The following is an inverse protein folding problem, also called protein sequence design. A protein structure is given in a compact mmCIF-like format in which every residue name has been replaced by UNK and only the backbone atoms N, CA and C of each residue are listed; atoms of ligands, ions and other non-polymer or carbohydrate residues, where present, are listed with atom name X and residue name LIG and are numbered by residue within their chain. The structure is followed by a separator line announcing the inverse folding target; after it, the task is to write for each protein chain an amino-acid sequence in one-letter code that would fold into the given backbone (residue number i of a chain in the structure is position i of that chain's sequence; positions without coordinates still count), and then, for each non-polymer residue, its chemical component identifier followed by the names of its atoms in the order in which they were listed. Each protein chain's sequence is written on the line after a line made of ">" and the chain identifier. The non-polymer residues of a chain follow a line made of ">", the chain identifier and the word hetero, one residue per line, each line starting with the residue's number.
data_IF_842037728336
#
_entry.id   IF_842037728336
#
_cell.length_a   1.000
_cell.length_b   1.000
_cell.length_c   1.000
_cell.angle_alpha   90.00
_cell.angle_beta   90.00
_cell.angle_gamma   90.00
#
_symmetry.space_group_name_H-M   'P 1'
#
loop_
_entity.id
_entity.type
_entity.pdbx_description
1 polymer ?
#
# COMPACT_ATOMS: atom_id res chain seq x y z
N UNK A 1 80.50 -26.11 26.85
CA UNK A 1 80.58 -25.63 25.39
C UNK A 1 79.65 -25.97 24.98
N UNK A 2 78.45 -25.32 25.45
CA UNK A 2 76.78 -25.48 24.09
C UNK A 2 77.13 -24.59 22.81
N UNK A 3 76.43 -25.56 21.69
CA UNK A 3 77.43 -24.86 20.81
C UNK A 3 76.15 -23.58 20.52
N UNK A 4 76.19 -23.26 19.30
CA UNK A 4 75.85 -21.33 19.57
C UNK A 4 74.50 -21.61 18.58
N UNK A 5 74.31 -22.92 17.90
CA UNK A 5 73.24 -23.13 16.75
C UNK A 5 71.98 -23.28 17.72
N UNK A 6 72.21 -23.94 18.75
CA UNK A 6 71.08 -24.35 19.78
C UNK A 6 70.58 -23.21 20.44
N UNK A 7 71.27 -22.56 20.65
CA UNK A 7 70.96 -21.32 21.47
C UNK A 7 70.13 -19.97 20.59
N UNK A 8 70.25 -19.85 18.98
CA UNK A 8 69.71 -19.16 18.54
C UNK A 8 68.33 -20.04 17.99
N UNK A 9 68.01 -21.09 17.83
CA UNK A 9 67.04 -21.97 17.81
C UNK A 9 66.25 -21.56 18.68
N UNK A 10 66.31 -21.62 19.83
CA UNK A 10 65.51 -21.39 20.91
C UNK A 10 64.96 -20.00 21.04
N UNK A 11 66.01 -19.11 20.62
CA UNK A 11 65.38 -17.18 20.42
C UNK A 11 64.53 -17.42 19.68
N UNK A 12 64.36 -17.85 18.34
CA UNK A 12 63.53 -17.96 17.48
C UNK A 12 62.60 -18.81 17.59
N UNK A 13 62.21 -19.70 18.86
CA UNK A 13 60.82 -20.10 19.45
C UNK A 13 60.19 -19.20 20.47
N UNK A 14 61.04 -18.26 20.64
CA UNK A 14 60.32 -17.66 22.04
C UNK A 14 59.41 -16.33 21.28
N UNK A 15 59.61 -16.05 20.00
CA UNK A 15 59.16 -15.60 19.14
C UNK A 15 57.67 -15.41 18.73
N UNK A 16 56.97 -16.54 19.30
CA UNK A 16 55.71 -16.76 18.72
C UNK A 16 53.93 -16.58 19.74
N UNK A 17 54.34 -15.27 20.02
CA UNK A 17 53.06 -15.18 20.95
C UNK A 17 52.11 -14.77 19.96
N UNK A 18 50.72 -15.53 19.91
CA UNK A 18 49.75 -15.66 19.86
C UNK A 18 48.81 -14.65 20.29
N UNK A 19 48.81 -13.64 19.35
CA UNK A 19 48.36 -12.34 20.08
C UNK A 19 47.01 -12.79 19.00
N UNK A 20 45.53 -13.22 19.41
CA UNK A 20 44.71 -13.15 19.19
C UNK A 20 43.94 -12.46 19.72
N UNK A 21 43.76 -10.83 18.55
CA UNK A 21 43.14 -10.05 18.84
C UNK A 21 41.80 -10.62 18.69
N UNK A 22 40.85 -10.24 19.60
CA UNK A 22 39.41 -10.74 19.38
C UNK A 22 38.76 -9.57 18.14
N UNK A 23 38.74 -10.14 16.83
CA UNK A 23 38.01 -9.24 16.23
C UNK A 23 36.77 -8.85 17.05
N UNK A 24 37.01 -7.31 16.91
CA UNK A 24 35.89 -6.28 17.17
C UNK A 24 34.48 -6.07 16.25
N UNK A 25 33.71 -7.74 15.78
CA UNK A 25 33.15 -7.90 15.17
C UNK A 25 32.00 -8.59 15.91
N UNK A 26 31.76 -7.87 17.38
CA UNK A 26 30.69 -8.07 18.01
C UNK A 26 29.54 -7.33 18.26
N UNK A 27 30.04 -6.05 17.61
CA UNK A 27 28.86 -4.86 17.56
C UNK A 27 28.20 -5.05 16.37
N UNK A 28 27.81 -6.30 15.90
CA UNK A 28 26.72 -5.88 14.93
C UNK A 28 25.65 -6.75 14.98
N UNK A 29 25.38 -6.86 15.90
CA UNK A 29 24.18 -8.51 16.26
C UNK A 29 22.58 -8.24 16.50
N UNK A 30 22.59 -6.70 16.63
CA UNK A 30 21.09 -5.96 16.81
C UNK A 30 21.13 -4.99 15.64
N UNK A 31 21.03 -5.16 14.34
CA UNK A 31 20.60 -4.24 13.76
C UNK A 31 19.58 -4.78 13.45
N UNK A 32 18.22 -4.46 14.58
CA UNK A 32 17.13 -4.49 13.93
C UNK A 32 16.59 -3.90 12.55
N UNK A 33 16.67 -4.76 11.81
CA UNK A 33 16.57 -4.66 10.33
C UNK A 33 15.21 -3.64 10.31
N UNK A 34 15.52 -2.32 9.84
CA UNK A 34 14.34 -1.71 10.12
C UNK A 34 12.94 -2.18 9.58
N UNK A 35 12.04 -2.32 10.13
CA UNK A 35 10.76 -3.38 9.51
C UNK A 35 10.46 -2.33 7.64
N UNK A 36 10.98 -1.25 7.47
CA UNK A 36 11.11 -0.47 6.31
C UNK A 36 12.29 -0.97 5.31
N UNK A 37 13.40 -1.41 5.99
CA UNK A 37 14.28 -2.65 4.68
C UNK A 37 13.84 -3.60 4.15
N UNK A 38 12.95 -4.66 5.25
CA UNK A 38 12.28 -5.50 4.60
C UNK A 38 11.35 -5.25 3.83
N UNK A 39 10.47 -4.62 3.88
CA UNK A 39 9.27 -3.89 3.30
C UNK A 39 9.89 -3.63 1.58
N UNK A 40 11.08 -2.79 2.29
CA UNK A 40 11.82 -2.11 1.07
C UNK A 40 11.99 -3.46 -0.66
N UNK A 41 12.51 -3.98 0.18
CA UNK A 41 13.45 -5.60 -0.35
C UNK A 41 12.46 -6.45 -1.02
N UNK A 42 10.90 -6.31 -0.19
CA UNK A 42 9.56 -7.53 -0.31
C UNK A 42 9.17 -6.37 -2.03
N UNK A 43 9.10 -5.27 -1.97
CA UNK A 43 8.26 -4.30 -2.89
C UNK A 43 8.98 -4.10 -4.21
N UNK A 44 10.71 -4.66 -4.10
CA UNK A 44 11.68 -4.34 -5.33
C UNK A 44 11.09 -6.47 -6.00
N UNK A 45 11.53 -7.07 -5.19
CA UNK A 45 10.69 -8.06 -5.15
C UNK A 45 9.81 -8.35 -6.15
N UNK A 46 8.54 -8.11 -5.32
CA UNK A 46 7.41 -8.13 -5.81
C UNK A 46 7.10 -6.62 -6.90
N UNK A 47 8.20 -5.99 -7.45
CA UNK A 47 7.65 -4.84 -8.72
C UNK A 47 6.84 -5.09 -9.39
N UNK A 48 6.91 -6.02 -10.31
CA UNK A 48 5.98 -6.27 -11.07
C UNK A 48 4.52 -6.82 -11.00
N UNK A 49 4.29 -7.04 -9.53
CA UNK A 49 2.87 -7.62 -9.04
C UNK A 49 2.19 -6.18 -8.83
N UNK A 50 2.82 -5.07 -8.21
CA UNK A 50 2.17 -3.99 -8.12
C UNK A 50 1.47 -3.29 -9.22
N UNK A 51 1.38 -3.43 -10.20
CA UNK A 51 0.50 -3.16 -11.51
C UNK A 51 -0.68 -3.98 -11.15
N UNK A 52 -0.68 -5.18 -10.73
CA UNK A 52 -2.16 -6.10 -10.58
C UNK A 52 -2.78 -5.28 -9.02
N UNK A 53 -2.21 -4.79 -8.21
CA UNK A 53 -2.93 -3.95 -7.14
C UNK A 53 -3.29 -2.85 -7.76
N UNK A 54 -3.45 -2.41 -8.94
CA UNK A 54 -4.28 -0.71 -9.61
C UNK A 54 -5.88 -1.01 -9.43
N UNK A 55 -6.47 -2.06 -10.09
CA UNK A 55 -7.19 -3.04 -9.71
C UNK A 55 -8.43 -3.04 -8.09
N UNK A 56 -7.63 -3.50 -7.47
CA UNK A 56 -7.69 -3.22 -6.18
C UNK A 56 -8.45 -2.24 -5.21
N UNK A 57 -7.05 -1.03 -5.17
CA UNK A 57 -6.77 0.05 -4.88
C UNK A 57 -8.32 0.92 -5.58
N UNK A 58 -8.33 0.71 -6.78
CA UNK A 58 -9.60 1.81 -6.97
C UNK A 58 -10.91 0.67 -6.70
N UNK A 59 -11.15 -0.08 -7.11
CA UNK A 59 -11.89 -1.05 -6.20
C UNK A 59 -12.26 -0.74 -4.59
N UNK A 60 -11.19 -0.11 -3.69
CA UNK A 60 -11.85 0.16 -2.75
C UNK A 60 -12.00 1.09 -2.39
N UNK A 61 -11.61 2.44 -3.23
CA UNK A 61 -12.05 3.57 -3.50
C UNK A 61 -13.51 3.72 -3.68
N UNK A 62 -14.26 2.52 -4.78
CA UNK A 62 -15.55 2.32 -5.00
C UNK A 62 -16.15 2.08 -4.23
N UNK A 63 -15.83 1.18 -3.14
CA UNK A 63 -16.66 0.42 -2.07
C UNK A 63 -16.96 1.76 -0.81
N UNK A 64 -15.79 2.34 -0.21
CA UNK A 64 -15.43 3.21 0.13
C UNK A 64 -16.60 4.35 0.05
N UNK A 65 -17.11 4.75 -1.26
CA UNK A 65 -18.42 5.69 -1.40
C UNK A 65 -19.28 5.28 -1.20
N UNK A 66 -19.42 3.63 -1.66
CA UNK A 66 -20.55 3.33 -0.84
C UNK A 66 -21.23 2.97 0.80
N UNK A 67 -19.75 2.53 1.15
CA UNK A 67 -19.78 2.70 3.20
C UNK A 67 -19.77 3.94 3.43
N UNK A 68 -19.66 5.13 2.70
CA UNK A 68 -19.51 6.17 3.65
C UNK A 68 -21.09 7.05 3.05
N UNK A 69 -22.08 7.22 4.06
CA UNK A 69 -23.12 8.38 3.84
C UNK A 69 -23.28 9.51 3.52
N UNK A 70 -22.30 10.08 3.57
CA UNK A 70 -22.35 11.72 3.08
C UNK A 70 -21.54 11.93 2.11
N UNK A 71 -21.57 13.32 2.12
CA UNK A 71 -20.87 13.80 0.43
C UNK A 71 -19.58 14.83 1.33
N UNK A 72 -19.67 15.32 2.44
CA UNK A 72 -18.09 15.77 3.48
C UNK A 72 -17.47 14.54 3.26
N UNK A 73 -17.78 13.05 3.59
CA UNK A 73 -16.67 12.15 4.10
C UNK A 73 -16.02 11.57 2.86
N UNK A 74 -16.94 11.50 1.59
CA UNK A 74 -16.40 10.89 0.59
C UNK A 74 -15.01 12.12 0.14
N UNK A 75 -15.34 13.67 0.25
CA UNK A 75 -14.43 14.67 -0.12
C UNK A 75 -13.05 14.59 1.23
N UNK A 76 -13.51 13.88 2.62
CA UNK A 76 -12.33 13.55 3.30
C UNK A 76 -11.50 12.58 2.76
N UNK A 77 -11.83 11.52 1.87
CA UNK A 77 -11.09 10.36 1.37
C UNK A 77 -10.07 10.76 0.51
N UNK A 78 -10.91 11.74 -0.48
CA UNK A 78 -10.46 12.06 -1.74
C UNK A 78 -8.71 13.10 -0.94
N UNK A 79 -9.62 13.83 0.03
CA UNK A 79 -8.24 14.90 0.45
C UNK A 79 -7.39 14.27 1.27
N UNK A 80 -7.61 13.26 2.11
CA UNK A 80 -7.07 11.95 2.23
C UNK A 80 -6.00 11.52 1.62
N UNK A 81 -6.38 10.91 0.79
CA UNK A 81 -5.55 10.15 -0.56
C UNK A 81 -4.94 11.15 -1.07
N UNK A 82 -5.10 12.66 -1.57
CA UNK A 82 -3.98 13.38 -1.84
C UNK A 82 -3.34 14.16 -1.17
N UNK A 83 -3.75 13.83 0.19
CA UNK A 83 -2.63 14.70 1.15
C UNK A 83 -1.90 13.70 1.60
N UNK A 84 -1.49 12.05 1.88
CA UNK A 84 -1.07 11.55 1.43
C UNK A 84 0.10 11.30 0.69
N UNK A 85 -0.62 11.28 -0.55
CA UNK A 85 0.68 11.45 -1.95
C UNK A 85 1.06 12.56 -1.57
N UNK A 86 0.79 13.74 -1.13
CA UNK A 86 1.85 15.02 -1.60
C UNK A 86 2.62 15.02 -0.44
N UNK A 87 2.47 14.26 0.77
CA UNK A 87 3.31 14.07 1.63
C UNK A 87 4.39 12.59 0.92
N UNK A 88 4.19 11.50 0.38
CA UNK A 88 4.74 10.62 -0.15
C UNK A 88 5.98 10.92 -1.09
N UNK A 89 5.04 12.28 -1.83
CA UNK A 89 6.39 13.05 -2.35
C UNK A 89 7.55 13.83 -2.01
N UNK A 90 6.67 14.51 -1.23
CA UNK A 90 7.59 15.45 -0.78
C UNK A 90 8.39 15.63 0.35
N UNK A 91 8.41 14.35 0.94
CA UNK A 91 9.43 13.09 1.42
C UNK A 91 10.60 12.74 0.79
N UNK A 92 11.70 13.82 0.45
CA UNK A 92 12.87 13.99 0.02
C UNK A 92 14.24 12.77 0.21
N UNK A 93 13.44 11.86 1.27
CA UNK A 93 14.30 10.94 1.85
C UNK A 93 13.02 9.39 2.34
N UNK A 94 12.04 9.66 1.39
CA UNK A 94 11.18 8.34 1.44
C UNK A 94 11.96 7.21 1.06
N UNK A 95 11.88 6.07 0.84
CA UNK A 95 12.17 5.15 0.58
C UNK A 95 11.12 4.73 -0.94
N UNK A 96 11.71 3.69 -1.81
CA UNK A 96 10.89 3.23 -3.03
C UNK A 96 9.16 2.71 -2.34
N UNK A 97 9.27 2.57 -1.26
CA UNK A 97 7.84 2.59 -0.76
C UNK A 97 6.73 3.46 -0.18
N UNK A 98 7.34 4.66 0.19
CA UNK A 98 6.77 5.55 0.33
C UNK A 98 6.09 6.14 -1.26
N UNK A 99 6.49 6.02 -2.09
CA UNK A 99 5.78 6.33 -3.42
C UNK A 99 4.59 5.55 -3.59
N UNK A 100 4.94 4.01 -3.00
CA UNK A 100 3.82 3.00 -3.79
C UNK A 100 2.66 3.18 -2.75
N UNK A 101 3.19 3.84 -1.41
CA UNK A 101 1.79 4.24 -0.78
C UNK A 101 1.27 5.30 -1.17
N UNK A 102 1.61 6.07 -1.92
CA UNK A 102 1.63 7.61 -2.10
C UNK A 102 0.53 6.63 -3.46
N UNK A 103 1.17 6.37 -4.31
CA UNK A 103 0.01 5.68 -5.87
C UNK A 103 -1.39 5.47 -5.63
N UNK A 104 -1.09 4.32 -4.12
CA UNK A 104 -2.16 3.90 -3.92
C UNK A 104 -3.18 4.30 -3.29
N UNK A 105 -2.73 5.46 -2.62
CA UNK A 105 -3.90 6.36 -1.82
C UNK A 105 -4.06 7.17 -2.91
N UNK A 106 -3.62 7.62 -4.11
CA UNK A 106 -3.88 8.33 -5.13
C UNK A 106 -4.91 7.55 -5.99
N UNK A 107 -5.23 6.12 -6.06
CA UNK A 107 -6.01 5.38 -6.71
C UNK A 107 -7.40 4.68 -5.92
N UNK A 108 -7.38 5.22 -4.56
CA UNK A 108 -8.61 4.84 -3.58
C UNK A 108 -8.76 5.99 -3.84
N UNK A 109 -8.34 7.39 -4.02
CA UNK A 109 -9.21 8.60 -4.42
C UNK A 109 -9.90 9.12 -5.32
N UNK A 110 -8.90 8.03 -6.75
CA UNK A 110 -9.87 8.12 -8.03
C UNK A 110 -10.81 7.63 -8.13
N UNK A 111 -10.54 6.40 -7.66
CA UNK A 111 -11.88 5.22 -7.62
C UNK A 111 -13.37 6.04 -6.81
N UNK A 112 -12.85 6.51 -5.83
CA UNK A 112 -13.92 6.81 -5.23
C UNK A 112 -14.45 8.39 -6.22
N UNK A 113 -13.59 9.27 -6.47
CA UNK A 113 -13.88 10.30 -7.55
C UNK A 113 -14.50 9.54 -9.12
N UNK A 114 -14.13 8.76 -9.13
CA UNK A 114 -15.21 7.80 -10.24
C UNK A 114 -16.63 7.28 -10.53
N UNK A 115 -16.89 6.45 -8.67
CA UNK A 115 -18.01 6.56 -9.04
C UNK A 115 -19.23 7.52 -8.37
N UNK A 116 -18.21 8.72 -7.93
CA UNK A 116 -19.05 9.59 -7.22
C UNK A 116 -19.35 10.50 -9.14
N UNK A 117 -18.45 10.76 -10.07
CA UNK A 117 -18.92 11.13 -11.12
C UNK A 117 -19.62 10.66 -11.78
N UNK A 118 -19.58 9.29 -11.95
CA UNK A 118 -20.95 8.02 -12.46
C UNK A 118 -22.04 8.10 -12.28
N UNK A 119 -22.49 8.77 -10.63
CA UNK A 119 -23.50 8.97 -9.97
C UNK A 119 -23.76 9.89 -10.24
N UNK A 120 -23.31 11.12 -10.78
CA UNK A 120 -23.98 12.40 -11.11
C UNK A 120 -24.65 12.37 -12.51
N UNK A 121 -23.99 11.45 -13.51
CA UNK A 121 -24.08 11.69 -15.13
C UNK A 121 -25.30 10.49 -15.17
N UNK A 122 -25.24 9.58 -13.92
CA UNK A 122 -26.93 8.97 -14.37
C UNK A 122 -27.91 9.25 -13.54
N UNK A 123 -27.27 10.10 -12.72
CA UNK A 123 -29.12 10.55 -11.91
C UNK A 123 -29.69 11.25 -13.02
N UNK A 124 -30.95 9.93 -13.11
CA UNK A 124 -32.11 10.48 -13.53
C UNK A 124 -32.73 11.21 -13.01
N UNK A 125 -33.60 12.14 -13.66
CA UNK A 125 -34.57 13.30 -12.72
C UNK A 125 -34.97 12.65 -11.40
N UNK A 126 -34.75 12.40 -10.59
CA UNK A 126 -35.18 12.26 -9.08
C UNK A 126 -36.46 12.59 -9.20
N UNK A 127 -37.85 12.12 -8.86
CA UNK A 127 -38.92 12.92 -7.73
C UNK A 127 -38.49 13.59 -6.83
N UNK A 128 -39.13 14.77 -7.15
CA UNK A 128 -38.04 15.70 -5.89
C UNK A 128 -39.12 15.48 -4.21
N UNK A 129 -40.51 14.57 -4.74
CA UNK A 129 -41.25 14.07 -3.34
C UNK A 129 -42.02 13.16 -3.72
N UNK A 130 -43.35 12.87 -3.44
CA UNK A 130 -44.21 12.20 -3.25
C UNK A 130 -45.27 13.39 -4.21
N UNK A 131 -45.64 12.79 -5.21
CA UNK A 131 -46.49 14.16 -6.36
C UNK A 131 -47.43 12.57 -6.97
N UNK A 132 -49.02 13.25 -6.69
CA UNK A 132 -49.93 12.68 -7.87
C UNK A 132 -49.81 13.15 -9.02
N UNK A 133 -49.57 12.49 -10.21
CA UNK A 133 -49.23 12.87 -11.39
C UNK A 133 -49.97 11.96 -12.42
N UNK A 134 -50.84 12.61 -13.42
CA UNK A 134 -51.02 11.56 -14.84
C UNK A 134 -50.29 11.71 -15.85
N UNK A 135 -49.56 10.26 -15.78
CA UNK A 135 -48.34 9.95 -16.86
C UNK A 135 -49.06 9.55 -17.69
N UNK A 136 -48.36 9.54 -18.80
CA UNK A 136 -48.60 8.59 -19.92
C UNK A 136 -47.50 7.96 -20.60
N UNK A 137 -47.81 6.53 -20.60
CA UNK A 137 -46.38 5.64 -20.98
C UNK A 137 -46.72 4.97 -21.63
N UNK A 138 -45.83 4.12 -22.64
CA UNK A 138 -45.93 3.14 -23.86
C UNK A 138 -45.72 1.71 -22.98
N UNK A 139 -46.60 0.69 -23.02
CA UNK A 139 -46.06 -0.72 -22.30
C UNK A 139 -45.09 -1.69 -23.45
N UNK A 140 -43.77 -1.25 -23.01
CA UNK A 140 -42.87 -2.04 -23.74
C UNK A 140 -42.47 -3.13 -24.02
N UNK A 141 -42.79 -4.05 -22.68
CA UNK A 141 -43.06 -5.47 -22.88
C UNK A 141 -43.43 -5.72 -21.31
N UNK A 142 -44.65 -7.03 -21.29
CA UNK A 142 -45.20 -7.08 -20.17
C UNK A 142 -44.69 -9.12 -20.01
N UNK A 143 -44.08 -9.07 -18.77
CA UNK A 143 -43.95 -10.35 -18.56
C UNK A 143 -44.74 -10.68 -17.22
N UNK A 144 -45.41 -12.13 -17.90
CA UNK A 144 -46.42 -12.72 -17.13
C UNK A 144 -45.51 -13.58 -15.79
N UNK A 145 -45.43 -12.25 -14.55
CA UNK A 145 -45.23 -12.91 -13.25
C UNK A 145 -46.32 -14.02 -12.92
N UNK A 146 -45.99 -15.37 -12.90
CA UNK A 146 -46.68 -16.29 -11.88
C UNK A 146 -46.95 -15.81 -10.62
N UNK A 147 -48.12 -16.16 -9.69
CA UNK A 147 -48.71 -15.27 -9.21
C UNK A 147 -47.45 -16.51 -7.75
N UNK A 148 -46.64 -15.22 -6.83
CA UNK A 148 -45.81 -15.82 -6.00
C UNK A 148 -47.20 -15.52 -4.89
N UNK A 149 -47.13 -16.99 -4.32
CA UNK A 149 -47.91 -17.61 -3.27
C UNK A 149 -48.88 -16.49 -2.97
N UNK A 150 -50.11 -16.27 -2.80
CA UNK A 150 -51.11 -16.25 -1.51
C UNK A 150 -50.76 -16.83 -1.00
N UNK A 151 -50.08 -17.64 0.27
CA UNK A 151 -50.49 -18.21 1.35
C UNK A 151 -49.94 -17.49 2.57
#
# INVERSE_FOLDING_TARGET
>A
MLPEDVLMAELAASARSTGFRPLQIAGRWWVSARPNERLEAWLEAERGQLFLWVPVMLGVGVAAWFALPDASRWGAVMLAGLALAAAGLAGARGGRGTRVLAVAALLVALGCALIWWRAERVAAPVLAGPAIVAFEGKVERVEAQPARDMV
#
